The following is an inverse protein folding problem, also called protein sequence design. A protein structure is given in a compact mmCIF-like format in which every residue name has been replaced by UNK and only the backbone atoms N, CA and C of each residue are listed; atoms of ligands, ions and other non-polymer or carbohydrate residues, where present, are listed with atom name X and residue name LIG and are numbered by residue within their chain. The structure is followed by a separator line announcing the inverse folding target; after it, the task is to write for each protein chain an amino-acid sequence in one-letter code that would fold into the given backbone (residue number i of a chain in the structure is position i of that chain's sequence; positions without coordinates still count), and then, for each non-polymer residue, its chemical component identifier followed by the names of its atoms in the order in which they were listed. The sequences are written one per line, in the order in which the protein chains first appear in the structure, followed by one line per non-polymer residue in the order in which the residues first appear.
data_IF_307773275314
#
_entry.id   IF_307773275314
#
_cell.length_a   1.000
_cell.length_b   1.000
_cell.length_c   1.000
_cell.angle_alpha   90.00
_cell.angle_beta   90.00
_cell.angle_gamma   90.00
#
_symmetry.space_group_name_H-M   'P 1'
#
loop_
_entity.id
_entity.type
_entity.pdbx_description
1 polymer ?
#
# COMPACT_ATOMS: atom_id res chain seq x y z
N UNK A 1 -10.07 11.54 15.83
CA UNK A 1 -8.60 11.11 15.57
C UNK A 1 -9.04 11.16 13.66
N UNK A 2 -8.64 11.56 12.81
CA UNK A 2 -8.55 11.83 11.41
C UNK A 2 -7.32 11.49 10.75
N UNK A 3 -7.95 9.78 9.48
CA UNK A 3 -6.82 8.87 9.51
C UNK A 3 -7.07 8.71 7.90
N UNK A 4 -5.71 9.38 7.03
CA UNK A 4 -5.41 8.96 5.84
C UNK A 4 -5.01 7.78 5.86
N UNK A 5 -5.80 7.03 4.67
CA UNK A 5 -4.91 5.44 4.30
C UNK A 5 -4.53 5.61 2.73
N UNK A 6 -3.33 5.32 2.80
CA UNK A 6 -3.16 5.38 0.89
C UNK A 6 -3.17 3.83 0.79
N UNK A 7 -3.85 3.75 -0.17
CA UNK A 7 -3.83 2.60 -1.20
C UNK A 7 -3.78 3.06 -2.60
N UNK A 8 -3.74 1.26 -3.31
CA UNK A 8 -2.95 1.23 -4.72
C UNK A 8 -4.38 0.35 -5.02
N UNK A 9 -4.08 0.28 -6.45
CA UNK A 9 -5.07 0.06 -7.32
C UNK A 9 -3.74 -0.97 -8.21
N UNK A 10 -3.89 -2.17 -8.04
CA UNK A 10 -2.65 -3.38 -8.42
C UNK A 10 -3.33 -4.19 -9.54
N UNK A 11 -2.69 -4.63 -10.77
CA UNK A 11 -3.20 -5.91 -11.19
C UNK A 11 -2.93 -7.16 -10.54
N UNK A 12 -4.11 -7.82 -10.11
CA UNK A 12 -4.12 -9.33 -9.84
C UNK A 12 -2.59 -9.97 -9.92
N UNK A 13 -2.51 -10.43 -8.83
CA UNK A 13 -1.14 -10.98 -8.46
C UNK A 13 -0.78 -12.42 -9.15
N UNK A 14 -2.44 -13.00 -9.53
CA UNK A 14 -2.47 -14.39 -10.18
C UNK A 14 -2.02 -13.91 -11.39
N UNK A 15 -2.44 -12.87 -12.11
CA UNK A 15 -2.66 -12.38 -13.38
C UNK A 15 -1.33 -12.64 -14.21
N UNK A 16 -1.25 -12.72 -15.16
CA UNK A 16 0.06 -12.38 -16.03
C UNK A 16 0.45 -11.17 -16.11
N UNK A 17 1.65 -10.81 -15.45
CA UNK A 17 2.38 -9.36 -15.45
C UNK A 17 2.33 -9.26 -17.12
N UNK A 18 2.29 -8.11 -17.09
CA UNK A 18 2.62 -7.16 -18.50
C UNK A 18 3.30 -5.95 -18.79
N UNK A 19 3.82 -5.81 -19.87
CA UNK A 19 4.41 -4.33 -19.77
C UNK A 19 4.27 -3.37 -21.33
N UNK A 20 3.85 -2.38 -21.57
CA UNK A 20 3.55 -1.62 -22.31
C UNK A 20 5.03 -1.69 -23.05
N UNK A 21 5.00 -2.17 -24.42
CA UNK A 21 6.12 -2.13 -25.21
C UNK A 21 7.00 -0.43 -25.40
N UNK A 22 5.65 0.49 -25.84
CA UNK A 22 6.45 1.88 -26.08
C UNK A 22 6.97 2.16 -24.69
N UNK A 23 7.08 2.08 -23.64
CA UNK A 23 7.52 2.69 -22.24
C UNK A 23 7.70 1.66 -21.49
N UNK A 24 8.01 0.47 -21.41
CA UNK A 24 8.27 -1.00 -20.30
C UNK A 24 7.17 -0.39 -18.76
N UNK A 25 6.34 0.39 -19.03
CA UNK A 25 5.08 0.58 -17.48
C UNK A 25 4.31 -0.58 -17.54
N UNK A 26 4.04 -0.91 -16.10
CA UNK A 26 3.06 -2.49 -15.98
C UNK A 26 1.80 -1.53 -16.65
N UNK A 27 1.34 -2.76 -17.75
CA UNK A 27 -0.11 -2.67 -17.96
C UNK A 27 -0.89 -3.06 -16.99
N UNK A 28 -1.65 -1.97 -16.95
CA UNK A 28 -2.99 -1.83 -15.63
C UNK A 28 -4.39 -1.97 -16.64
N UNK A 29 -4.56 -1.93 -17.44
CA UNK A 29 -5.79 -1.90 -18.43
C UNK A 29 -5.78 -3.45 -19.05
N UNK A 30 -4.76 -4.04 -19.48
CA UNK A 30 -4.90 -5.36 -19.68
C UNK A 30 -5.36 -6.73 -19.21
N UNK A 31 -5.63 -6.18 -18.04
CA UNK A 31 -5.76 -7.57 -16.91
C UNK A 31 -6.31 -6.55 -15.72
N UNK A 32 -7.47 -7.61 -15.04
CA UNK A 32 -8.17 -7.10 -13.53
C UNK A 32 -7.08 -6.74 -12.67
N UNK A 33 -7.45 -5.83 -12.52
CA UNK A 33 -6.93 -5.29 -11.01
C UNK A 33 -7.67 -5.22 -9.92
N UNK A 34 -7.01 -4.88 -8.80
CA UNK A 34 -7.94 -5.27 -7.22
C UNK A 34 -7.40 -3.94 -6.31
N UNK A 35 -7.79 -3.82 -5.31
CA UNK A 35 -6.99 -3.01 -4.10
C UNK A 35 -5.82 -3.44 -3.73
N UNK A 36 -4.64 -3.21 -3.30
CA UNK A 36 -3.44 -4.10 -3.39
C UNK A 36 -4.07 -5.16 -1.82
N UNK A 37 -3.49 -6.26 -1.88
CA UNK A 37 -3.94 -6.90 -0.55
C UNK A 37 -3.19 -6.33 0.43
N UNK A 38 -2.11 -6.00 0.53
CA UNK A 38 -1.35 -5.69 1.71
C UNK A 38 -1.99 -4.27 1.99
N UNK A 39 -2.33 -3.36 1.58
CA UNK A 39 -3.16 -1.82 1.48
C UNK A 39 -4.25 -2.31 2.48
N UNK A 40 -4.99 -3.31 2.70
CA UNK A 40 -6.47 -3.97 3.26
C UNK A 40 -6.27 -4.04 4.64
N UNK A 41 -4.71 -3.88 4.84
CA UNK A 41 -4.59 -4.33 5.87
C UNK A 41 -4.53 -2.90 6.75
N UNK A 42 -3.84 -1.56 6.23
CA UNK A 42 -4.00 -0.31 6.79
C UNK A 42 -5.13 -0.50 7.02
N UNK A 43 -6.00 -0.49 5.58
CA UNK A 43 -7.46 0.09 6.00
C UNK A 43 -8.14 -0.38 7.21
N UNK A 44 -7.94 -1.83 7.35
CA UNK A 44 -8.76 -2.92 8.63
C UNK A 44 -7.36 -1.59 10.09
N UNK A 45 -6.41 -1.68 10.11
CA UNK A 45 -6.13 -1.27 11.15
C UNK A 45 -6.40 0.24 11.48
N UNK A 46 -6.37 1.21 10.37
CA UNK A 46 -7.63 2.26 10.47
C UNK A 46 -8.79 1.79 10.88
N UNK A 47 -9.86 1.60 10.69
CA UNK A 47 -11.31 0.91 11.02
C UNK A 47 -11.23 0.61 12.74
N UNK A 48 -10.25 -0.22 12.97
CA UNK A 48 -10.09 -0.47 14.04
C UNK A 48 -9.38 0.01 14.97
N UNK A 49 -8.84 1.29 14.68
CA UNK A 49 -8.21 2.53 15.57
C UNK A 49 -9.53 3.59 15.44
N UNK A 50 -10.32 3.55 14.86
CA UNK A 50 -11.24 4.27 14.74
C UNK A 50 -12.40 3.90 15.65
N UNK A 51 -12.67 2.72 15.46
CA UNK A 51 -13.55 1.45 16.58
C UNK A 51 -13.30 1.92 17.95
N UNK A 52 -11.71 1.83 17.93
CA UNK A 52 -11.76 2.33 20.00
C UNK A 52 -11.63 3.43 20.22
N UNK A 53 -11.70 4.14 19.63
CA UNK A 53 -12.08 5.76 19.71
C UNK A 53 -13.33 6.07 20.31
N UNK A 54 -14.26 5.21 21.18
CA UNK A 54 -15.51 5.37 21.01
C UNK A 54 -16.52 6.04 21.18
N UNK A 55 -16.52 6.61 19.34
CA UNK A 55 -17.72 7.07 19.13
C UNK A 55 -17.63 8.97 19.05
N UNK A 56 -16.31 8.65 19.18
CA UNK A 56 -15.52 10.14 18.92
C UNK A 56 -16.07 11.20 17.68
N UNK A 57 -17.13 12.09 18.04
CA UNK A 57 -18.13 12.48 16.31
C UNK A 57 -17.23 13.02 15.19
N UNK A 58 -15.54 13.44 15.49
CA UNK A 58 -14.68 13.67 14.53
C UNK A 58 -13.56 12.49 14.22
N UNK A 59 -13.89 10.91 14.64
CA UNK A 59 -13.12 10.21 14.43
C UNK A 59 -13.55 9.70 12.57
N UNK A 60 -12.72 10.12 11.67
CA UNK A 60 -12.72 9.75 10.68
C UNK A 60 -11.77 9.43 9.75
N UNK A 61 -11.62 7.94 8.72
CA UNK A 61 -11.12 7.36 8.19
C UNK A 61 -11.46 7.87 6.42
N UNK A 62 -10.16 8.28 5.60
CA UNK A 62 -10.47 8.99 4.72
C UNK A 62 -8.91 7.77 3.64
N UNK A 63 -9.85 7.41 2.88
CA UNK A 63 -8.75 6.46 1.36
C UNK A 63 -8.30 7.46 0.81
N UNK A 64 -7.24 7.79 0.12
CA UNK A 64 -6.23 8.14 -0.85
C UNK A 64 -5.89 7.05 -1.76
N UNK A 65 -6.00 7.54 -3.44
CA UNK A 65 -5.31 6.81 -4.50
C UNK A 65 -4.81 7.49 -5.22
N UNK A 66 -3.47 7.44 -5.87
CA UNK A 66 -3.05 8.27 -7.04
C UNK A 66 -2.77 7.15 -8.23
N UNK A 67 -3.54 6.91 -9.17
CA UNK A 67 -3.70 6.13 -10.35
C UNK A 67 -4.61 6.47 -11.70
N UNK A 68 -4.18 5.45 -12.42
CA UNK A 68 -5.84 5.76 -13.36
C UNK A 68 -7.22 5.42 -12.97
N UNK A 69 -8.26 6.08 -14.15
CA UNK A 69 -9.18 6.18 -13.93
C UNK A 69 -9.98 4.54 -12.74
N UNK A 70 -9.57 3.14 -13.09
CA UNK A 70 -9.93 2.20 -12.84
C UNK A 70 -8.98 2.13 -11.13
N UNK A 71 -8.47 3.17 -10.35
CA UNK A 71 -7.98 3.54 -9.23
C UNK A 71 -9.51 3.39 -8.52
N UNK A 72 -10.35 3.44 -9.13
CA UNK A 72 -11.30 4.06 -8.00
C UNK A 72 -12.11 2.81 -7.91
N UNK A 73 -11.75 1.86 -7.97
CA UNK A 73 -12.89 0.56 -7.79
C UNK A 73 -11.80 -0.51 -6.53
N UNK A 74 -10.74 0.14 -6.39
CA UNK A 74 -9.69 0.36 -5.04
C UNK A 74 -9.91 1.29 -4.10
N UNK A 75 -10.83 1.89 -4.38
CA UNK A 75 -11.15 3.31 -2.93
C UNK A 75 -12.60 2.60 -3.01
N UNK A 76 -13.23 1.84 -3.53
CA UNK A 76 -14.85 1.32 -4.02
C UNK A 76 -14.84 0.61 -2.82
N UNK A 77 -13.63 -0.49 -2.96
CA UNK A 77 -13.43 -1.52 -1.85
C UNK A 77 -13.38 -1.14 -1.16
N UNK A 78 -11.87 -0.14 -0.17
CA UNK A 78 -12.03 0.22 0.91
C UNK A 78 -13.56 0.87 1.63
N UNK A 79 -13.68 2.23 0.93
CA UNK A 79 -15.33 2.31 1.14
C UNK A 79 -16.29 1.40 1.84
N UNK A 80 -16.13 0.18 0.69
CA UNK A 80 -17.30 -0.84 1.31
C UNK A 80 -16.49 -1.94 2.62
N UNK A 81 -15.50 -1.68 2.81
CA UNK A 81 -14.87 -2.15 4.33
C UNK A 81 -15.30 -1.39 5.49
N UNK A 82 -14.97 0.05 4.89
CA UNK A 82 -15.91 1.03 6.18
C UNK A 82 -15.44 2.26 5.99
N UNK A 83 -14.24 1.91 5.31
CA UNK A 83 -13.64 3.95 5.51
C UNK A 83 -14.92 4.92 5.28
N UNK A 84 -14.80 6.18 5.30
CA UNK A 84 -15.91 7.34 5.52
C UNK A 84 -16.13 8.10 4.34
N UNK A 85 -14.49 8.24 3.72
CA UNK A 85 -14.46 9.04 2.66
C UNK A 85 -13.47 8.62 1.45
N UNK A 86 -13.08 8.83 0.10
CA UNK A 86 -12.18 8.66 -0.85
C UNK A 86 -11.83 9.60 -1.18
N UNK A 87 -10.43 10.04 -1.94
CA UNK A 87 -9.90 10.59 -2.51
C UNK A 87 -9.15 9.79 -3.33
N UNK A 88 -9.41 10.25 -5.20
CA UNK A 88 -8.80 9.96 -6.26
C UNK A 88 -7.75 10.77 -6.70
N UNK A 89 -6.58 11.03 -6.75
CA UNK A 89 -5.57 11.79 -7.57
C UNK A 89 -5.67 11.07 -8.95
N UNK A 90 -6.09 11.85 -10.20
CA UNK A 90 -6.45 10.93 -11.22
C UNK A 90 -5.95 12.17 -12.23
N UNK A 91 -4.95 12.09 -12.72
CA UNK A 91 -4.69 13.01 -14.03
C UNK A 91 -3.39 11.87 -15.04
N UNK A 92 -3.73 12.29 -16.70
CA UNK A 92 -2.79 11.54 -17.42
C UNK A 92 -1.47 11.78 -17.03
N UNK A 93 -0.92 13.14 -17.17
CA UNK A 93 0.00 13.60 -16.81
C UNK A 93 1.20 12.58 -15.62
N UNK A 94 0.42 11.64 -14.82
CA UNK A 94 0.77 10.81 -13.47
C UNK A 94 1.25 9.30 -14.19
N UNK A 95 1.33 8.45 -15.71
CA UNK A 95 1.65 8.33 -16.28
C UNK A 95 3.03 7.79 -16.10
N UNK A 96 3.47 6.82 -15.59
CA UNK A 96 4.74 6.38 -15.59
C UNK A 96 5.88 6.72 -14.69
N UNK A 97 5.15 7.66 -13.56
CA UNK A 97 5.69 8.17 -12.12
C UNK A 97 6.62 7.12 -11.55
N UNK A 98 7.50 7.11 -11.24
CA UNK A 98 8.23 6.17 -10.24
C UNK A 98 8.03 6.34 -8.51
N UNK A 99 8.60 5.88 -7.72
CA UNK A 99 8.21 6.01 -6.71
C UNK A 99 8.92 7.56 -5.60
N UNK A 100 9.60 8.63 -6.01
CA UNK A 100 9.86 9.89 -6.10
C UNK A 100 8.87 10.56 -6.01
N UNK A 101 8.42 10.70 -7.50
CA UNK A 101 7.50 11.06 -8.23
C UNK A 101 5.75 10.50 -7.63
N UNK A 102 5.40 9.62 -7.10
CA UNK A 102 3.86 9.21 -6.91
C UNK A 102 4.66 9.86 -5.41
N UNK A 103 5.22 9.51 -4.46
CA UNK A 103 5.36 10.04 -3.09
C UNK A 103 5.15 11.58 -3.30
N UNK A 104 5.62 12.33 -3.89
CA UNK A 104 5.63 13.59 -3.90
C UNK A 104 3.93 14.19 -4.21
N UNK A 105 3.27 13.42 -5.26
CA UNK A 105 1.72 13.15 -5.26
C UNK A 105 1.01 13.05 -4.35
N UNK A 106 1.35 12.00 -3.32
CA UNK A 106 1.10 11.30 -2.21
C UNK A 106 0.80 12.47 -1.21
N UNK A 107 1.99 12.99 -1.23
CA UNK A 107 2.04 13.86 0.19
C UNK A 107 1.40 15.04 -0.37
N UNK A 108 1.37 15.63 -1.50
CA UNK A 108 0.49 17.03 -1.55
C UNK A 108 -0.83 16.45 -1.52
N UNK A 109 -1.21 15.64 -1.89
CA UNK A 109 -2.50 15.36 -1.61
C UNK A 109 -3.03 15.58 -0.40
N UNK A 110 -2.14 14.14 0.51
CA UNK A 110 -2.24 14.66 1.93
C UNK A 110 -2.38 15.43 2.51
N UNK A 111 -1.44 16.80 2.17
CA UNK A 111 -1.47 18.11 2.70
C UNK A 111 -2.20 18.50 2.76
N UNK A 112 -3.60 18.15 1.59
CA UNK A 112 -4.54 19.18 1.54
C UNK A 112 -5.79 18.70 2.55
N UNK A 113 -5.57 17.38 3.11
CA UNK A 113 -6.44 16.81 4.40
C UNK A 113 -6.04 17.38 5.98
N UNK A 114 -6.82 16.97 6.80
CA UNK A 114 -7.01 17.33 7.84
C UNK A 114 -6.56 15.80 7.90
N UNK A 115 -5.53 15.54 9.06
CA UNK A 115 -4.82 14.27 9.51
C UNK A 115 -4.13 14.09 10.81
N UNK A 116 -4.22 13.31 11.63
CA UNK A 116 -3.47 12.98 12.64
C UNK A 116 -2.56 11.37 12.87
N UNK A 117 -3.21 10.82 11.72
CA UNK A 117 -2.47 9.56 11.72
C UNK A 117 -2.70 9.07 9.71
N UNK A 118 -1.06 8.96 9.16
CA UNK A 118 -0.94 8.64 8.14
C UNK A 118 -1.01 7.03 8.57
N UNK A 119 -1.88 6.03 7.57
CA UNK A 119 -1.16 4.86 7.44
C UNK A 119 -1.45 4.10 5.92
N UNK A 120 -0.28 3.27 5.73
CA UNK A 120 0.18 2.36 4.32
C UNK A 120 -0.12 1.17 4.79
N UNK A 121 0.09 0.05 3.87
CA UNK A 121 0.78 -0.95 3.54
C UNK A 121 2.12 -0.60 3.70
N UNK A 122 2.71 -1.99 3.72
CA UNK A 122 4.46 -2.11 3.76
C UNK A 122 4.98 -1.73 2.37
N UNK A 123 4.02 -2.36 1.31
CA UNK A 123 4.58 -2.24 -0.02
C UNK A 123 3.61 -2.92 -0.80
N UNK A 124 3.43 -2.32 -2.26
CA UNK A 124 2.38 -2.79 -3.09
C UNK A 124 2.56 -4.38 -3.95
N UNK A 125 1.22 -4.95 -3.96
CA UNK A 125 1.99 -6.27 -4.30
C UNK A 125 2.31 -6.43 -5.77
N UNK A 126 2.33 -5.00 -6.50
CA UNK A 126 2.59 -5.26 -8.08
C UNK A 126 4.33 -4.79 -8.11
N UNK A 127 4.49 -4.07 -6.74
CA UNK A 127 6.14 -3.19 -7.59
C UNK A 127 6.92 -3.57 -6.44
N UNK A 128 6.66 -3.73 -4.57
CA UNK A 128 7.46 -4.63 -3.97
C UNK A 128 8.40 -3.85 -3.49
N UNK A 129 8.36 -2.20 -3.82
CA UNK A 129 9.50 -1.76 -3.23
C UNK A 129 9.94 -1.19 -1.61
N UNK A 130 8.47 -0.96 -1.17
CA UNK A 130 8.64 -0.78 0.54
C UNK A 130 8.86 0.58 0.64
N UNK A 131 9.27 1.57 -0.56
CA UNK A 131 10.48 2.69 -0.11
C UNK A 131 8.63 4.02 -0.21
N UNK A 132 8.07 3.60 -0.84
CA UNK A 132 7.12 5.14 -0.86
C UNK A 132 6.54 5.45 0.66
N UNK A 133 6.59 4.60 1.03
CA UNK A 133 5.77 5.16 2.94
C UNK A 133 7.27 6.16 3.19
N UNK A 134 8.44 6.18 3.53
CA UNK A 134 9.27 6.51 4.30
C UNK A 134 9.54 8.12 3.28
N UNK A 135 9.38 7.77 1.46
CA UNK A 135 9.16 9.32 0.81
C UNK A 135 8.30 9.99 1.45
N UNK A 136 7.17 9.61 1.39
CA UNK A 136 5.63 10.31 1.96
C UNK A 136 6.45 11.22 2.86
N UNK A 137 6.71 10.38 4.15
CA UNK A 137 6.88 11.25 5.36
C UNK A 137 7.49 12.30 5.43
N UNK A 138 8.74 12.04 4.66
CA UNK A 138 9.74 12.72 4.39
C UNK A 138 9.42 14.01 3.68
N UNK A 139 8.43 14.31 2.66
CA UNK A 139 7.71 15.13 1.76
C UNK A 139 7.09 15.76 2.91
N UNK A 140 6.36 14.92 4.01
CA UNK A 140 5.45 15.63 4.50
C UNK A 140 6.22 16.25 5.81
N UNK A 141 7.37 16.16 5.76
CA UNK A 141 8.34 16.33 7.40
C UNK A 141 8.02 15.47 8.88
N UNK A 142 7.37 14.05 8.29
CA UNK A 142 6.61 13.66 9.69
C UNK A 142 7.73 12.32 10.35
N UNK A 143 7.26 12.02 11.22
CA UNK A 143 7.96 11.13 11.80
C UNK A 143 7.33 10.21 10.78
N UNK A 144 8.60 8.49 10.92
CA UNK A 144 8.22 7.23 10.38
C UNK A 144 8.09 6.56 11.30
N UNK A 145 7.04 5.21 11.21
CA UNK A 145 7.41 4.31 12.14
C UNK A 145 6.96 3.18 11.17
N UNK A 146 8.18 2.17 10.61
CA UNK A 146 7.54 1.60 9.45
C UNK A 146 7.53 -0.15 10.06
N UNK A 147 7.03 -0.71 9.07
CA UNK A 147 6.85 -2.38 9.04
C UNK A 147 6.04 -3.30 10.63
N UNK A 148 5.05 -1.76 10.87
CA UNK A 148 4.18 -2.65 12.06
C UNK A 148 3.95 -3.82 12.47
N UNK A 149 4.14 -4.86 13.31
CA UNK A 149 3.24 -5.79 13.40
C UNK A 149 2.08 -5.35 14.49
N UNK A 150 2.49 -4.60 15.52
CA UNK A 150 1.15 -4.21 16.63
C UNK A 150 1.56 -2.69 15.90
N UNK A 151 0.23 -1.75 17.02
CA UNK A 151 -0.03 -0.89 17.00
C UNK A 151 -0.67 -0.16 17.88
N UNK A 152 -0.64 0.49 18.67
CA UNK A 152 -1.11 0.98 19.49
C UNK A 152 -0.84 2.48 19.96
N UNK A 153 -2.41 3.04 20.46
CA UNK A 153 -1.77 4.96 20.61
C UNK A 153 -2.49 5.12 21.61
N UNK A 154 -1.60 5.72 22.64
CA UNK A 154 -1.69 6.16 24.00
C UNK A 154 -2.69 7.46 23.52
N UNK A 155 -3.65 7.97 24.49
CA UNK A 155 -4.65 8.61 24.34
C UNK A 155 -5.00 9.39 22.85
N UNK A 156 -5.79 8.18 22.12
CA UNK A 156 -6.13 8.61 20.91
C UNK A 156 -6.90 9.65 20.71
N UNK A 157 -7.74 9.57 21.94
CA UNK A 157 -8.56 11.41 21.94
C UNK A 157 -7.94 12.49 21.87
N UNK A 158 -6.49 12.68 22.50
CA UNK A 158 -5.96 13.74 22.26
C UNK A 158 -5.37 14.22 20.93
N UNK A 159 -5.53 13.41 20.02
CA UNK A 159 -5.41 13.23 18.33
C UNK A 159 -4.20 14.32 18.46
N UNK A 160 -3.56 15.13 17.81
CA UNK A 160 -2.11 15.36 18.08
C UNK A 160 -1.05 15.69 19.17
N UNK A 161 -0.19 15.04 19.49
CA UNK A 161 0.85 15.15 20.38
C UNK A 161 0.36 13.45 21.00
N UNK A 162 -0.68 12.80 20.95
CA UNK A 162 -0.27 10.92 21.33
C UNK A 162 0.82 10.69 20.70
N UNK A 163 1.24 9.64 21.10
CA UNK A 163 2.16 8.34 21.02
C UNK A 163 1.50 7.63 20.30
N UNK A 164 2.02 7.55 19.06
CA UNK A 164 2.24 6.28 18.33
C UNK A 164 2.99 5.49 18.61
N UNK A 165 2.96 3.68 19.47
CA UNK A 165 4.20 3.10 19.09
C UNK A 165 3.56 1.74 18.73
N UNK A 166 4.74 1.21 17.86
CA UNK A 166 4.70 0.03 17.12
C UNK A 166 5.66 -0.97 17.64
N UNK A 167 5.28 -2.37 17.64
CA UNK A 167 6.54 -3.42 17.11
C UNK A 167 6.39 -3.66 16.11
N UNK A 168 7.99 -3.70 15.76
CA UNK A 168 8.26 -4.64 14.40
C UNK A 168 9.78 -5.90 14.70
N UNK A 169 9.15 -6.62 14.01
CA UNK A 169 9.92 -7.73 13.94
C UNK A 169 11.10 -7.62 12.85
N UNK A 170 12.55 -7.43 13.57
CA UNK A 170 13.50 -7.66 12.62
C UNK A 170 14.55 -8.79 12.71
N UNK A 171 15.48 -9.51 12.02
CA UNK A 171 16.25 -10.68 11.63
C UNK A 171 16.40 -11.70 12.99
N UNK A 172 16.52 -10.47 13.96
CA UNK A 172 17.22 -11.53 15.33
C UNK A 172 16.09 -11.21 16.71
N UNK A 173 15.46 -10.22 16.46
CA UNK A 173 14.70 -9.79 17.68
C UNK A 173 13.26 -8.51 17.11
N UNK A 174 12.60 -8.39 18.10
CA UNK A 174 11.62 -7.39 17.78
C UNK A 174 12.23 -6.02 18.33
N UNK A 175 11.98 -4.91 17.81
CA UNK A 175 11.65 -3.54 18.50
C UNK A 175 10.42 -2.98 18.64
N UNK A 176 10.46 -1.97 19.24
CA UNK A 176 9.16 -1.14 19.68
C UNK A 176 10.34 0.21 19.41
N UNK A 177 9.15 0.57 18.44
CA UNK A 177 8.95 2.00 18.30
C UNK A 177 8.31 3.03 18.70
N UNK A 178 8.41 4.15 19.15
CA UNK A 178 7.70 5.45 18.96
C UNK A 178 7.60 6.72 18.23
N UNK A 179 6.80 7.29 17.71
CA UNK A 179 6.38 8.61 17.78
C UNK A 179 5.71 9.69 18.18
N UNK A 180 5.30 10.29 17.80
CA UNK A 180 4.15 11.81 18.11
C UNK A 180 3.37 12.13 17.38
N UNK A 181 2.29 12.05 17.19
CA UNK A 181 1.19 12.41 16.20
C UNK A 181 1.40 13.76 15.84
N UNK A 182 1.12 13.87 14.38
CA UNK A 182 0.61 13.21 13.05
C UNK A 182 2.25 12.88 12.80
N UNK A 183 1.87 11.54 12.46
CA UNK A 183 2.84 10.37 12.16
C UNK A 183 2.49 9.19 10.93
N UNK A 184 3.65 9.30 10.36
CA UNK A 184 3.34 8.33 9.15
C UNK A 184 3.46 6.53 9.95
N UNK A 185 2.25 5.72 9.65
CA UNK A 185 3.35 4.17 9.92
C UNK A 185 2.43 3.50 8.61
N UNK A 186 4.09 2.17 8.57
CA UNK A 186 3.23 1.54 7.40
C UNK A 186 3.17 0.31 8.41
N UNK A 187 1.88 -0.78 7.70
CA UNK A 187 2.17 -1.98 8.45
C UNK A 187 2.09 -3.16 7.52
N UNK A 188 2.45 -3.94 8.27
CA UNK A 188 2.59 -5.54 7.76
C UNK A 188 1.24 -6.53 7.73
N UNK A 189 1.70 -7.20 7.01
CA UNK A 189 0.15 -8.36 6.81
C UNK A 189 0.09 -9.41 8.23
N UNK A 190 1.43 -8.80 9.23
CA UNK A 190 0.92 -9.69 10.74
C UNK A 190 0.19 -8.86 11.24
N UNK A 191 -0.23 -7.40 11.11
CA UNK A 191 -0.96 -6.68 12.01
C UNK A 191 -2.28 -6.68 12.90
N UNK A 192 -3.05 -7.69 11.23
CA UNK A 192 -4.37 -7.83 11.36
C UNK A 192 -5.27 -9.05 10.41
N UNK A 193 -6.09 -8.80 10.63
CA UNK A 193 -6.93 -9.76 9.67
C UNK A 193 -8.01 -9.19 9.36
N UNK A 194 -7.96 -8.48 7.97
CA UNK A 194 -8.86 -7.75 6.85
C UNK A 194 -10.24 -7.70 7.28
N UNK A 195 -11.12 -7.52 6.79
CA UNK A 195 -12.42 -7.56 6.96
C UNK A 195 -12.77 -7.40 5.71
N UNK A 196 -13.86 -8.81 5.35
CA UNK A 196 -14.86 -9.00 4.11
C UNK A 196 -15.79 -7.06 4.61
N UNK A 197 -16.36 -6.80 3.32
CA UNK A 197 -17.40 -5.90 2.95
C UNK A 197 -18.53 -6.67 3.28
N UNK A 198 -19.09 -6.21 4.56
CA UNK A 198 -20.33 -6.72 4.75
C UNK A 198 -21.57 -6.20 3.47
N UNK A 199 -22.71 -7.14 3.28
CA UNK A 199 -24.05 -6.94 2.72
C UNK A 199 -24.18 -4.80 3.00
N UNK A 200 -24.34 -4.22 4.59
CA UNK A 200 -23.98 -2.82 4.63
C UNK A 200 -23.72 -2.47 4.25
N UNK A 201 -22.36 -2.93 4.50
CA UNK A 201 -20.93 -2.09 4.12
C UNK A 201 -21.15 -1.25 2.31
N UNK A 202 -21.52 -2.79 1.58
CA UNK A 202 -21.59 -2.57 -0.09
C UNK A 202 -22.46 -1.12 0.18
N UNK A 203 -23.87 -1.13 0.05
CA UNK A 203 -24.81 -0.14 0.05
C UNK A 203 -24.49 0.76 0.56
N UNK A 204 -23.88 1.01 2.06
CA UNK A 204 -23.30 2.39 2.13
C UNK A 204 -22.17 3.05 1.36
N UNK A 205 -21.38 2.22 0.79
CA UNK A 205 -19.79 3.14 0.50
C UNK A 205 -20.77 3.93 -0.93
N UNK A 206 -21.89 3.59 -1.57
CA UNK A 206 -22.16 4.21 -2.97
C UNK A 206 -22.78 5.82 -2.48
N UNK A 207 -23.01 5.98 -1.45
CA UNK A 207 -23.27 7.51 -0.83
C UNK A 207 -21.85 7.99 0.28
N UNK A 208 -21.18 7.69 -0.02
CA UNK A 208 -19.99 8.03 1.30
C UNK A 208 -18.75 9.36 -0.04
N UNK A 209 -19.03 9.99 0.41
CA UNK A 209 -18.25 11.38 -0.55
C UNK A 209 -17.14 10.96 -1.18
N UNK A 210 -16.66 11.33 -2.29
CA UNK A 210 -15.24 10.84 -2.86
C UNK A 210 -15.52 11.73 -4.13
N UNK A 211 -13.92 12.76 -3.69
CA UNK A 211 -13.63 13.53 -4.51
C UNK A 211 -12.67 13.39 -5.48
N UNK A 212 -12.21 13.99 -6.40
CA UNK A 212 -11.18 13.49 -7.60
C UNK A 212 -10.51 14.70 -7.43
N UNK A 213 -8.96 14.65 -7.78
CA UNK A 213 -7.98 16.24 -7.59
C UNK A 213 -7.26 15.92 -8.65
N UNK A 214 -6.77 16.81 -9.72
CA UNK A 214 -5.75 16.56 -10.73
C UNK A 214 -4.58 17.22 -10.21
N UNK A 215 -3.17 16.76 -11.16
CA UNK A 215 -2.10 17.45 -10.58
C UNK A 215 -2.17 18.85 -10.25
N UNK A 216 -3.00 19.57 -11.17
CA UNK A 216 -3.62 21.42 -10.67
C UNK A 216 -3.89 21.49 -9.69
N UNK A 217 -4.97 20.56 -9.01
CA UNK A 217 -5.41 20.96 -7.82
C UNK A 217 -4.84 20.39 -6.76
N UNK A 218 -3.68 19.92 -7.10
CA UNK A 218 -2.19 19.85 -6.31
C UNK A 218 -1.21 21.03 -6.11
N UNK A 219 -0.82 21.51 -7.30
CA UNK A 219 -0.31 22.50 -7.62
C UNK A 219 1.31 21.73 -7.97
N UNK A 220 0.84 20.97 -8.78
CA UNK A 220 2.57 20.14 -8.91
C UNK A 220 2.44 20.32 -10.53
N UNK A 221 3.74 20.53 -11.15
CA UNK A 221 3.72 20.80 -12.48
C UNK A 221 3.83 19.46 -13.30
N UNK A 222 3.07 19.25 -14.33
CA UNK A 222 3.09 17.90 -14.99
C UNK A 222 4.29 17.72 -15.47
N UNK A 223 5.95 18.33 -15.69
CA UNK A 223 7.15 18.21 -15.29
C UNK A 223 8.03 17.89 -14.82
N UNK A 224 7.20 17.65 -13.48
CA UNK A 224 7.74 17.47 -12.37
C UNK A 224 7.38 15.60 -12.02
N UNK A 225 6.40 14.97 -12.83
CA UNK A 225 5.80 13.60 -12.28
C UNK A 225 5.80 12.93 -13.88
N UNK A 226 5.20 11.68 -13.82
CA UNK A 226 5.22 11.29 -15.03
C UNK A 226 6.35 10.41 -15.50
N UNK A 227 6.38 10.31 -16.56
CA UNK A 227 7.68 9.39 -17.58
C UNK A 227 8.60 10.65 -18.09
N UNK A 228 7.97 11.89 -17.69
CA UNK A 228 9.25 13.67 -17.79
C UNK A 228 9.42 13.60 -16.39
N UNK A 229 8.90 13.29 -15.60
CA UNK A 229 9.90 13.61 -14.10
C UNK A 229 10.14 12.52 -13.39
N UNK A 230 10.27 11.82 -13.83
CA UNK A 230 10.64 10.04 -13.17
C UNK A 230 12.62 10.61 -13.38
N UNK A 231 13.12 10.12 -12.20
CA UNK A 231 13.94 9.65 -11.77
C UNK A 231 14.72 8.41 -11.90
N UNK A 232 13.45 7.46 -12.40
CA UNK A 232 14.14 5.97 -12.57
C UNK A 232 13.31 5.92 -14.03
N UNK A 233 14.05 5.20 -14.94
CA UNK A 233 13.47 4.68 -16.17
C UNK A 233 13.32 2.95 -16.64
N UNK A 234 12.90 1.73 -16.25
CA UNK A 234 12.71 0.96 -17.04
C UNK A 234 13.10 0.80 -18.65
N UNK A 235 14.87 0.68 -18.59
CA UNK A 235 15.35 0.11 -19.99
C UNK A 235 14.93 -0.25 -20.78
N UNK A 236 15.20 -1.87 -19.97
CA UNK A 236 14.43 -2.98 -21.03
C UNK A 236 13.85 -4.37 -20.02
N UNK A 237 12.68 -5.08 -20.96
CA UNK A 237 11.60 -5.97 -19.93
C UNK A 237 12.11 -7.42 -20.61
N UNK A 238 12.67 -8.66 -20.09
CA UNK A 238 12.61 -9.61 -20.71
C UNK A 238 11.67 -10.56 -19.94
N UNK A 239 11.09 -11.16 -20.37
CA UNK A 239 10.10 -12.65 -19.68
C UNK A 239 10.86 -13.30 -19.72
N UNK A 240 10.68 -14.27 -18.22
CA UNK A 240 11.37 -15.23 -17.93
C UNK A 240 11.32 -16.31 -18.91
N UNK A 241 11.79 -17.36 -18.98
CA UNK A 241 11.84 -18.51 -20.04
C UNK A 241 11.12 -19.31 -18.71
N UNK A 242 10.08 -20.36 -19.56
CA UNK A 242 9.15 -20.89 -18.87
C UNK A 242 9.91 -21.80 -18.06
N UNK A 243 9.86 -22.22 -16.91
CA UNK A 243 10.37 -23.73 -16.10
C UNK A 243 10.17 -25.03 -16.99
N UNK A 244 11.21 -25.13 -16.94
CA UNK A 244 11.99 -26.43 -17.19
C UNK A 244 11.42 -27.49 -16.38
N UNK A 245 11.16 -28.54 -16.80
CA UNK A 245 10.73 -29.72 -15.90
C UNK A 245 12.02 -29.90 -15.02
N UNK A 246 11.73 -30.21 -13.83
CA UNK A 246 13.02 -30.47 -12.58
C UNK A 246 12.90 -32.07 -12.74
N UNK A 247 14.30 -32.35 -11.54
CA UNK A 247 14.24 -33.75 -11.83
C UNK A 247 13.07 -34.81 -10.80
N UNK A 248 12.34 -35.39 -11.22
CA UNK A 248 11.51 -36.61 -10.82
C UNK A 248 12.21 -37.41 -10.29
N UNK A 249 12.13 -37.62 -9.01
CA UNK A 249 12.59 -38.70 -8.09
C UNK A 249 11.32 -39.64 -7.53
N UNK A 250 11.18 -40.89 -8.07
CA UNK A 250 10.21 -41.65 -7.26
C UNK A 250 10.53 -42.01 -5.91
N UNK A 251 9.61 -41.96 -4.93
CA UNK A 251 9.77 -42.13 -3.31
C UNK A 251 10.01 -43.83 -3.62
N UNK A 252 10.78 -44.73 -3.30
CA UNK A 252 11.08 -46.44 -2.92
C UNK A 252 10.81 -45.89 -1.45
N UNK A 253 11.40 -45.40 -0.30
CA UNK A 253 11.47 -45.08 1.21
C UNK A 253 12.62 -44.94 1.28
N UNK A 254 13.01 -44.02 0.53
CA UNK A 254 14.68 -43.15 -0.08
C UNK A 254 14.41 -41.77 -0.16
N UNK A 255 13.00 -41.57 -0.26
CA UNK A 255 12.79 -39.83 -1.06
C UNK A 255 13.19 -38.41 -0.45
N UNK A 256 13.39 -38.62 1.43
CA UNK A 256 14.11 -37.82 2.06
C UNK A 256 15.30 -37.76 1.60
N UNK A 257 16.29 -38.92 1.99
CA UNK A 257 17.78 -39.67 1.74
C UNK A 257 18.42 -38.34 -0.09
N UNK A 258 17.14 -38.64 -0.49
CA UNK A 258 17.62 -37.97 -2.83
C UNK A 258 17.34 -36.67 -2.38
N UNK A 259 16.29 -36.33 -1.65
CA UNK A 259 16.27 -34.67 -1.45
C UNK A 259 17.53 -33.98 -0.74
N UNK A 260 17.93 -34.98 0.37
CA UNK A 260 19.25 -34.19 0.65
C UNK A 260 20.72 -34.36 0.44
N UNK A 261 21.16 -34.97 -0.56
CA UNK A 261 21.65 -35.19 -1.75
C UNK A 261 21.78 -34.17 -2.45
N UNK A 262 20.43 -34.22 -3.18
CA UNK A 262 20.20 -33.11 -4.34
C UNK A 262 20.34 -31.67 -3.50
N UNK A 263 19.40 -31.04 -2.20
CA UNK A 263 19.98 -29.96 -1.99
C UNK A 263 21.65 -29.73 -1.56
N UNK A 264 22.64 -30.88 -0.70
CA UNK A 264 23.55 -30.91 -0.55
C UNK A 264 24.68 -30.33 -2.20
N UNK A 265 24.46 -31.19 -2.89
CA UNK A 265 25.30 -31.39 -4.44
C UNK A 265 24.85 -29.95 -5.13
N UNK A 266 23.43 -29.13 -4.80
CA UNK A 266 23.32 -27.84 -5.78
C UNK A 266 23.81 -26.57 -4.23
N UNK A 267 24.15 -27.31 -3.22
CA UNK A 267 25.15 -26.29 -2.13
C UNK A 267 23.54 -25.49 -1.65
N UNK A 268 22.99 -25.98 -1.08
CA UNK A 268 21.34 -25.26 -0.80
C UNK A 268 21.28 -25.22 0.24
N UNK A 269 22.30 -26.61 0.91
CA UNK A 269 22.41 -27.04 2.68
C UNK A 269 23.90 -26.99 2.56
#
# INVERSE_FOLDING_TARGET
MRIVVCVKYVPDAQAQRRFVESDHTVDRAGVDGLLSELDEYAVEEALKLRERTDGAADSTVTVLSVGPGQAADALRKALQMGADAAVHVLDEGLHGSDAPATAKVLAAAIGKLQYDLVLTGMASTDAGMSVVPAMVAEYLGLPQVTFANELTIEDPDAGRGSVVRIVRDGEVNAEVIEATLPALVSVTDQINDPRYPSFKGIMAAKKKPTQTWTLADLGIDPAEVGLAGAWTAVSTVLARPARQAGQKVADEGDGGVKLVEYLAGAKLV
#
